data_IF_538810727888
#
_entry.id   IF_538810727888
#
_cell.length_a   1.000
_cell.length_b   1.000
_cell.length_c   1.000
_cell.angle_alpha   90.00
_cell.angle_beta   90.00
_cell.angle_gamma   90.00
#
_symmetry.space_group_name_H-M   'P 1'
#
loop_
_entity.id
_entity.type
_entity.pdbx_description
1 polymer ?
#
# COMPACT_ATOMS: atom_id res chain seq x y z
N UNK A 1 16.30 2.80 -3.03
CA UNK A 1 15.23 3.64 -2.57
C UNK A 1 14.92 4.11 -1.98
N UNK A 2 14.52 5.83 -2.62
CA UNK A 2 14.18 6.82 -1.76
C UNK A 2 13.27 6.38 -0.89
N UNK A 3 13.20 6.52 1.10
CA UNK A 3 12.12 6.67 1.84
C UNK A 3 12.16 7.89 2.44
N UNK A 4 10.22 8.26 3.13
CA UNK A 4 10.16 9.21 3.22
C UNK A 4 8.26 8.67 3.73
N UNK A 5 8.09 9.59 4.36
CA UNK A 5 6.73 9.78 4.58
C UNK A 5 6.02 10.90 4.16
N UNK A 6 4.28 10.22 3.60
CA UNK A 6 3.32 11.34 2.67
C UNK A 6 2.56 11.49 3.80
N UNK A 7 1.94 12.59 4.02
CA UNK A 7 0.80 12.64 5.06
C UNK A 7 -0.42 13.28 4.41
N UNK A 8 -1.39 13.18 4.04
CA UNK A 8 -2.67 13.45 3.27
C UNK A 8 -3.67 13.81 4.58
N UNK A 9 -3.89 15.18 4.74
CA UNK A 9 -4.70 16.16 5.58
C UNK A 9 -6.19 16.67 5.36
N UNK A 10 -6.75 16.74 6.29
CA UNK A 10 -8.36 17.66 5.10
C UNK A 10 -9.82 17.75 6.15
N UNK A 11 -10.78 19.05 6.19
CA UNK A 11 -11.28 18.03 6.94
C UNK A 11 -12.23 16.57 6.46
N UNK A 12 -13.30 16.00 7.15
CA UNK A 12 -14.48 15.13 6.34
C UNK A 12 -14.76 15.46 4.90
N UNK A 13 -14.58 14.65 3.80
CA UNK A 13 -15.52 14.86 2.58
C UNK A 13 -14.66 15.72 1.65
N UNK A 14 -13.45 15.85 2.41
CA UNK A 14 -12.08 16.99 1.52
C UNK A 14 -11.45 15.86 0.62
N UNK A 15 -12.27 14.40 0.11
CA UNK A 15 -11.45 13.40 -0.96
C UNK A 15 -9.94 13.15 -0.70
N UNK A 16 -9.59 13.06 0.66
CA UNK A 16 -8.10 12.18 1.07
C UNK A 16 -8.12 10.91 0.62
N UNK A 17 -9.28 10.29 1.26
CA UNK A 17 -9.08 8.45 0.38
C UNK A 17 -9.30 8.67 -0.87
N UNK A 18 -9.52 9.52 -1.43
CA UNK A 18 -10.04 9.43 -3.16
C UNK A 18 -8.46 9.91 -3.48
N UNK A 19 -8.04 10.87 -3.06
CA UNK A 19 -6.18 11.05 -3.61
C UNK A 19 -5.91 10.09 -3.34
N UNK A 20 -5.40 9.49 -1.86
CA UNK A 20 -4.48 8.58 -2.13
C UNK A 20 -4.93 7.00 -2.51
N UNK A 21 -5.90 6.80 -2.99
CA UNK A 21 -6.33 5.74 -4.00
C UNK A 21 -6.04 6.14 -5.37
N UNK A 22 -5.99 7.54 -5.74
CA UNK A 22 -5.37 7.63 -7.18
C UNK A 22 -3.99 7.68 -7.08
N UNK A 23 -3.36 8.06 -5.62
CA UNK A 23 -1.53 7.52 -5.91
C UNK A 23 -1.53 6.29 -6.02
N UNK A 24 -2.07 5.69 -5.12
CA UNK A 24 -1.88 3.90 -5.19
C UNK A 24 -2.35 3.65 -6.69
N UNK A 25 -3.14 3.71 -7.57
CA UNK A 25 -3.31 3.76 -8.63
C UNK A 25 -2.28 3.95 -9.77
N UNK A 26 -1.79 5.03 -9.59
CA UNK A 26 -0.51 5.77 -10.40
C UNK A 26 0.56 4.67 -10.10
N UNK A 27 1.17 4.70 -8.75
CA UNK A 27 2.11 3.51 -8.43
C UNK A 27 2.09 2.15 -8.88
N UNK A 28 0.90 1.32 -8.27
CA UNK A 28 1.02 0.20 -9.26
C UNK A 28 0.36 0.10 -10.62
N UNK A 29 0.81 0.97 -11.75
CA UNK A 29 0.45 0.71 -12.73
C UNK A 29 1.95 1.47 -13.27
N UNK A 30 3.10 1.96 -12.72
CA UNK A 30 4.27 2.77 -13.22
C UNK A 30 5.79 1.60 -12.37
N UNK A 31 5.46 0.76 -11.88
CA UNK A 31 6.47 0.11 -11.06
C UNK A 31 6.24 -1.43 -10.64
N UNK A 32 6.68 -2.21 -9.94
CA UNK A 32 6.99 -3.58 -9.77
C UNK A 32 7.21 -4.01 -8.73
N UNK A 33 6.49 -3.73 -7.17
CA UNK A 33 6.63 -3.56 -6.03
C UNK A 33 5.76 -4.20 -5.14
N UNK A 34 5.74 -4.49 -3.75
CA UNK A 34 4.83 -5.07 -3.48
C UNK A 34 3.96 -3.12 -2.06
N UNK A 35 2.41 -3.15 -2.25
CA UNK A 35 1.85 -2.37 -1.40
C UNK A 35 1.00 -3.57 -0.44
N UNK A 36 1.14 -2.25 1.09
CA UNK A 36 0.32 -3.08 2.19
C UNK A 36 -0.67 -1.73 2.47
N UNK A 37 -1.68 -1.98 2.50
CA UNK A 37 -2.80 -1.25 3.44
C UNK A 37 -3.50 -1.76 4.63
N UNK A 38 -3.53 -0.77 5.17
CA UNK A 38 -4.22 -1.01 6.50
C UNK A 38 -5.51 0.15 6.63
N UNK A 39 -6.55 -0.24 7.20
CA UNK A 39 -7.88 0.43 6.57
C UNK A 39 -8.72 -0.32 7.78
N UNK A 40 -9.83 0.41 8.23
CA UNK A 40 -11.06 0.43 8.98
C UNK A 40 -12.33 0.95 8.87
N UNK A 41 -13.16 0.47 7.76
CA UNK A 41 -12.84 -0.63 7.16
C UNK A 41 -12.33 -0.17 5.50
N UNK A 42 -11.58 -1.23 5.06
CA UNK A 42 -11.53 -1.25 3.61
C UNK A 42 -12.72 -0.20 2.90
N UNK A 43 -11.88 1.43 1.82
CA UNK A 43 -12.60 2.39 1.21
C UNK A 43 -12.81 2.10 -0.01
N UNK A 44 -11.22 1.07 -0.86
CA UNK A 44 -10.93 1.10 -1.76
C UNK A 44 -10.79 0.19 -2.32
N UNK A 45 -11.16 -0.89 -3.36
CA UNK A 45 -10.33 -2.19 -3.57
C UNK A 45 -9.58 -1.62 -4.77
N UNK A 46 -8.23 -2.49 -4.57
CA UNK A 46 -7.16 -2.29 -5.98
C UNK A 46 -6.53 -3.63 -5.93
N UNK A 47 -6.91 -3.40 -7.91
CA UNK A 47 -6.89 -4.63 -8.43
C UNK A 47 -5.38 -4.91 -8.55
N UNK A 48 -4.43 -5.59 -8.10
CA UNK A 48 -3.13 -5.90 -8.82
C UNK A 48 -3.04 -5.89 -9.99
N UNK A 49 -2.09 -4.69 -10.58
CA UNK A 49 -1.82 -4.30 -12.42
C UNK A 49 -0.18 -4.81 -12.16
N UNK A 50 0.55 -3.83 -12.12
CA UNK A 50 2.21 -4.54 -12.01
C UNK A 50 2.50 -4.52 -10.28
N UNK A 51 1.96 -4.43 -9.26
CA UNK A 51 2.10 -4.27 -7.88
C UNK A 51 1.37 -5.55 -7.55
N UNK A 52 1.86 -6.56 -6.45
CA UNK A 52 1.57 -6.83 -5.45
C UNK A 52 0.68 -5.63 -4.51
N UNK A 53 -1.01 -6.48 -4.44
CA UNK A 53 -1.23 -5.58 -3.03
C UNK A 53 -1.86 -6.49 -2.13
N UNK A 54 -2.16 -5.98 -0.85
CA UNK A 54 -2.32 -6.60 -0.09
C UNK A 54 -3.23 -6.00 0.78
N UNK A 55 -4.49 -5.40 0.93
CA UNK A 55 -5.23 -4.67 1.94
C UNK A 55 -5.43 -5.76 3.08
N UNK A 56 -5.93 -5.03 4.18
CA UNK A 56 -5.85 -5.16 5.25
C UNK A 56 -7.11 -4.48 5.94
N UNK A 57 -8.40 -5.28 6.48
CA UNK A 57 -9.03 -4.47 7.77
C UNK A 57 -9.15 -4.73 9.03
N UNK A 58 -8.94 -3.61 9.34
CA UNK A 58 -8.51 -3.89 11.11
C UNK A 58 -9.77 -4.50 11.52
N UNK A 59 -9.94 -5.50 12.43
CA UNK A 59 -11.36 -6.59 13.24
C UNK A 59 -11.41 -7.21 12.20
N UNK A 60 -10.79 -7.44 11.02
CA UNK A 60 -10.47 -8.64 10.20
C UNK A 60 -9.88 -9.78 9.89
N UNK A 61 -8.88 -8.84 9.38
CA UNK A 61 -7.53 -8.85 8.64
C UNK A 61 -6.61 -8.92 10.31
N UNK A 62 -6.77 -8.32 10.66
CA UNK A 62 -5.91 -7.76 12.00
C UNK A 62 -6.28 -7.25 13.33
N UNK A 63 -6.22 -7.41 14.59
CA UNK A 63 -6.56 -6.87 15.57
C UNK A 63 -6.71 -5.59 15.88
N UNK A 64 -5.15 -4.81 15.04
CA UNK A 64 -5.40 -3.12 15.23
C UNK A 64 -4.22 -2.62 14.58
N UNK A 65 -4.40 -1.49 14.11
CA UNK A 65 -3.11 -0.61 13.13
C UNK A 65 -1.92 -0.94 13.65
N UNK A 66 -1.39 -1.35 15.01
CA UNK A 66 0.13 -0.88 15.43
C UNK A 66 0.17 -2.88 15.49
N UNK A 67 -0.81 -3.67 14.85
CA UNK A 67 -0.07 -5.21 15.34
C UNK A 67 0.20 -5.43 13.71
N UNK A 68 -1.28 -4.71 12.96
CA UNK A 68 -0.31 -4.64 11.47
C UNK A 68 0.93 -4.39 10.58
N UNK A 69 1.44 -3.13 11.60
CA UNK A 69 3.00 -2.50 11.14
C UNK A 69 3.91 -2.93 12.03
N UNK A 70 3.66 -4.22 13.00
CA UNK A 70 4.61 -4.85 13.32
C UNK A 70 5.49 -5.92 12.30
N UNK A 71 6.81 -5.52 12.69
CA UNK A 71 8.13 -6.30 11.75
C UNK A 71 7.32 -8.26 11.76
N UNK A 72 7.33 -8.54 10.59
CA UNK A 72 6.84 -9.65 10.16
C UNK A 72 5.44 -10.10 10.25
N UNK A 73 4.71 -8.99 10.63
CA UNK A 73 3.15 -9.05 10.25
C UNK A 73 2.56 -8.87 8.62
N UNK A 74 3.58 -8.50 7.88
CA UNK A 74 3.60 -7.93 6.42
C UNK A 74 4.04 -9.54 5.90
N UNK A 75 3.79 -10.33 4.84
CA UNK A 75 5.12 -11.19 4.21
C UNK A 75 5.51 -10.41 3.26
N UNK A 76 6.89 -10.72 3.40
CA UNK A 76 8.18 -10.28 2.69
C UNK A 76 7.76 -11.34 1.51
N UNK A 77 7.32 -10.46 0.36
CA UNK A 77 7.31 -10.76 -0.92
C UNK A 77 8.74 -10.51 -1.64
N UNK A 78 9.35 -11.22 -1.79
CA UNK A 78 10.63 -10.49 -2.55
C UNK A 78 10.16 -10.42 -4.13
N UNK A 79 9.88 -8.85 -4.28
CA UNK A 79 9.94 -8.36 -5.18
C UNK A 79 11.50 -8.55 -6.21
N UNK A 80 11.24 -9.12 -7.55
CA UNK A 80 12.18 -10.02 -8.15
C UNK A 80 13.55 -8.68 -8.36
N UNK A 81 15.08 -9.37 -7.91
CA UNK A 81 15.47 -7.80 -8.20
C UNK A 81 15.80 -7.32 -9.48
N UNK A 82 15.84 -6.15 -9.62
CA UNK A 82 15.77 -5.74 -10.95
C UNK A 82 16.73 -6.10 -11.54
N UNK A 83 17.46 -7.05 -12.27
CA UNK A 83 18.48 -6.99 -12.87
C UNK A 83 17.87 -6.30 -14.31
N UNK A 84 18.58 -4.85 -14.10
CA UNK A 84 19.09 -4.43 -15.62
C UNK A 84 20.46 -5.34 -15.58
N UNK A 85 20.58 -5.50 -16.68
CA UNK A 85 21.78 -5.90 -17.70
C UNK A 85 22.84 -4.59 -17.52
N UNK A 86 23.80 -4.66 -16.91
CA UNK A 86 24.79 -3.67 -17.05
C UNK A 86 25.64 -4.18 -18.11
N UNK A 87 25.41 -3.56 -19.26
CA UNK A 87 25.95 -3.41 -19.86
C UNK A 87 28.03 -3.10 -19.88
#
# INVERSE_FOLDING_TARGET
MPRGLVLVTGPTGSGKTTTLAAIVDIVNSTRTDHIVTVEDPIEFLHESKKWVISQREVGQDTHSFAAALKPGAVPYTPTAPSTLPVG
#
